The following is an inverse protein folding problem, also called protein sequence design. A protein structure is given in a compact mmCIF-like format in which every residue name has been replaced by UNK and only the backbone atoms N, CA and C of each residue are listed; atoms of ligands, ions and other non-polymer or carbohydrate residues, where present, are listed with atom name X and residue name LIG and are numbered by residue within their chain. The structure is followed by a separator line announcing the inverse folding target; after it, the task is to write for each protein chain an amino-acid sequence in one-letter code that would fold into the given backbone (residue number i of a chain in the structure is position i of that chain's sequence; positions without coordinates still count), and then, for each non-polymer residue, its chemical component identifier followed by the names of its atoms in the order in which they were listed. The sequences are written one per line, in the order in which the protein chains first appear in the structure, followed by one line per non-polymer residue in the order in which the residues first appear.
data_IF_501748826425
#
_entry.id   IF_501748826425
#
_cell.length_a   1.000
_cell.length_b   1.000
_cell.length_c   1.000
_cell.angle_alpha   90.00
_cell.angle_beta   90.00
_cell.angle_gamma   90.00
#
_symmetry.space_group_name_H-M   'P 1'
#
loop_
_entity.id
_entity.type
_entity.pdbx_description
1 polymer ?
#
# COMPACT_ATOMS: atom_id res chain seq x y z
N UNK A 1 12.34 -4.97 -13.38
CA UNK A 1 12.54 -4.00 -11.95
C UNK A 1 13.70 -3.62 -11.34
N UNK A 2 13.83 -2.41 -11.21
CA UNK A 2 15.11 -1.73 -10.41
C UNK A 2 14.62 -1.84 -8.55
N UNK A 3 15.42 -2.99 -8.48
CA UNK A 3 15.47 -3.25 -6.91
C UNK A 3 15.16 -1.87 -5.61
N UNK A 4 15.59 -0.86 -6.40
CA UNK A 4 15.28 0.33 -5.97
C UNK A 4 13.87 0.77 -5.38
N UNK A 5 13.57 0.70 -6.77
CA UNK A 5 11.67 1.24 -6.94
C UNK A 5 11.46 0.13 -6.14
N UNK A 6 11.62 -1.27 -6.14
CA UNK A 6 10.62 -2.25 -5.35
C UNK A 6 11.02 -1.80 -3.55
N UNK A 7 11.87 -1.41 -2.92
CA UNK A 7 12.16 -0.97 -2.58
C UNK A 7 11.17 0.12 -1.51
N UNK A 8 11.25 1.03 -2.71
CA UNK A 8 10.84 2.51 -2.17
C UNK A 8 9.32 2.49 -2.17
N UNK A 9 8.65 1.99 -3.52
CA UNK A 9 7.48 1.83 -3.52
C UNK A 9 6.65 0.80 -2.99
N UNK A 10 7.50 -0.72 -2.46
CA UNK A 10 7.03 -1.52 -1.50
C UNK A 10 6.84 -1.33 0.03
N UNK A 11 7.53 0.03 0.57
CA UNK A 11 6.99 0.43 1.70
C UNK A 11 8.50 -0.03 2.74
N UNK A 12 9.00 -1.04 2.15
CA UNK A 12 10.69 -1.29 2.90
C UNK A 12 11.48 -0.62 3.80
N UNK A 13 11.59 0.85 2.65
CA UNK A 13 11.87 1.90 3.83
C UNK A 13 11.24 2.14 4.95
N UNK A 14 10.08 2.18 5.10
CA UNK A 14 9.58 2.85 6.50
C UNK A 14 10.10 1.71 7.50
N UNK A 15 9.70 0.35 7.04
CA UNK A 15 10.41 -0.60 8.07
C UNK A 15 11.84 -0.44 8.32
N UNK A 16 12.75 -0.24 7.17
CA UNK A 16 14.48 0.04 7.72
C UNK A 16 14.65 0.89 8.26
N UNK A 17 13.92 2.05 8.06
CA UNK A 17 13.67 3.38 8.95
C UNK A 17 13.65 3.36 10.61
N UNK A 18 12.75 2.87 10.34
CA UNK A 18 12.38 2.68 12.26
C UNK A 18 13.12 1.64 12.86
N UNK A 19 13.42 0.38 11.95
CA UNK A 19 14.72 -0.43 12.25
C UNK A 19 16.10 0.50 12.69
N UNK A 20 16.03 1.28 11.71
CA UNK A 20 17.70 2.12 12.39
C UNK A 20 17.15 3.49 13.57
N UNK A 21 15.93 3.53 13.43
CA UNK A 21 15.73 4.43 14.97
C UNK A 21 15.49 3.69 16.13
N UNK A 22 14.92 2.87 16.18
CA UNK A 22 15.09 1.66 17.23
C UNK A 22 16.72 1.68 17.58
N UNK A 23 17.61 1.69 17.14
CA UNK A 23 19.05 1.54 17.57
C UNK A 23 18.84 3.07 18.66
N UNK A 24 18.19 4.11 18.70
CA UNK A 24 18.07 5.06 19.64
C UNK A 24 17.62 4.50 20.84
N UNK A 25 16.79 3.22 21.68
CA UNK A 25 16.32 2.97 22.83
C UNK A 25 17.37 2.04 23.32
N UNK A 26 18.26 1.49 22.59
CA UNK A 26 19.40 0.93 23.74
C UNK A 26 20.09 1.68 24.36
N UNK A 27 20.34 1.59 26.07
CA UNK A 27 21.46 2.47 25.73
C UNK A 27 22.85 2.85 25.68
N UNK A 28 23.19 4.60 25.35
CA UNK A 28 24.48 4.57 24.96
C UNK A 28 25.48 4.82 26.35
N UNK A 29 26.16 4.78 25.48
CA UNK A 29 27.69 4.34 26.53
C UNK A 29 28.16 5.65 26.25
N UNK A 30 28.32 6.09 27.32
CA UNK A 30 29.21 7.73 27.08
C UNK A 30 30.61 8.02 26.69
N UNK A 31 30.72 7.13 25.54
CA UNK A 31 31.74 6.99 24.32
C UNK A 31 31.35 8.23 22.95
N UNK A 32 31.77 8.83 22.67
CA UNK A 32 31.34 9.74 21.37
C UNK A 32 31.41 8.62 20.32
N UNK A 33 32.07 7.82 20.18
CA UNK A 33 31.68 6.84 19.23
C UNK A 33 30.35 6.29 18.88
N UNK A 34 30.10 6.03 19.76
CA UNK A 34 28.48 5.47 20.03
C UNK A 34 27.14 6.66 19.24
N UNK A 35 27.37 7.83 19.79
CA UNK A 35 27.00 9.01 19.58
C UNK A 35 26.65 9.15 18.70
N UNK A 36 27.57 9.29 17.51
CA UNK A 36 27.91 9.72 16.23
C UNK A 36 27.45 8.42 15.72
N UNK A 37 27.25 7.23 15.97
CA UNK A 37 26.29 6.03 15.01
C UNK A 37 25.39 6.36 15.26
N UNK A 38 25.12 6.53 16.46
CA UNK A 38 23.41 6.73 16.86
C UNK A 38 22.77 7.70 15.93
N UNK A 39 23.71 8.85 16.21
CA UNK A 39 23.30 9.98 15.50
C UNK A 39 23.20 10.01 13.60
N UNK A 40 23.78 8.89 13.14
CA UNK A 40 23.99 8.82 11.77
C UNK A 40 22.49 7.58 11.63
N UNK A 41 22.18 6.80 12.58
CA UNK A 41 21.28 5.86 12.08
C UNK A 41 20.24 6.49 12.47
N UNK A 42 20.06 7.29 13.37
CA UNK A 42 18.69 8.51 13.34
C UNK A 42 18.30 9.09 12.04
N UNK A 43 19.38 9.78 11.53
CA UNK A 43 19.53 10.45 10.32
C UNK A 43 19.25 9.26 9.33
N UNK A 44 19.50 8.53 9.18
CA UNK A 44 19.44 7.54 7.92
C UNK A 44 17.97 7.04 8.10
N UNK A 45 17.46 6.84 9.03
CA UNK A 45 16.01 6.72 9.43
C UNK A 45 15.11 7.64 9.03
N UNK A 46 15.33 9.12 9.21
CA UNK A 46 14.19 10.03 9.16
C UNK A 46 14.24 10.04 7.53
N UNK A 47 15.22 9.74 6.97
CA UNK A 47 15.23 10.00 5.35
C UNK A 47 14.42 9.14 4.65
N UNK A 48 14.86 7.61 5.39
CA UNK A 48 14.06 6.26 4.66
C UNK A 48 12.70 6.77 5.06
N UNK A 49 12.42 7.14 6.20
CA UNK A 49 10.72 7.45 6.68
C UNK A 49 10.26 8.27 5.77
N UNK A 50 10.85 9.30 5.52
CA UNK A 50 10.46 10.58 4.75
C UNK A 50 10.01 10.37 3.20
N UNK A 51 11.30 9.10 2.78
CA UNK A 51 11.34 9.01 1.58
C UNK A 51 9.89 7.84 0.92
N UNK A 52 9.82 7.11 2.04
CA UNK A 52 8.74 6.10 1.97
C UNK A 52 7.37 6.23 1.28
N UNK A 53 7.20 8.04 1.88
CA UNK A 53 5.87 8.02 2.09
C UNK A 53 4.58 6.89 2.53
N UNK A 54 4.81 7.15 3.48
CA UNK A 54 4.19 5.85 3.83
C UNK A 54 2.26 6.88 4.66
N UNK A 55 1.55 6.31 4.19
CA UNK A 55 0.96 7.55 4.25
C UNK A 55 0.10 7.29 5.81
N UNK A 56 0.92 7.40 6.74
CA UNK A 56 0.56 7.94 8.25
C UNK A 56 0.07 9.54 8.28
N UNK A 57 -1.08 9.89 9.20
CA UNK A 57 -1.19 11.25 9.70
C UNK A 57 -0.15 12.17 9.57
N UNK A 58 0.25 13.10 8.87
CA UNK A 58 1.28 14.20 8.83
C UNK A 58 1.91 14.22 10.30
N UNK A 59 0.74 14.42 11.35
CA UNK A 59 0.85 14.89 12.78
C UNK A 59 1.84 13.69 13.86
N UNK A 60 1.93 12.78 13.15
CA UNK A 60 2.93 11.55 13.71
C UNK A 60 4.19 11.63 12.90
N UNK A 61 4.78 12.11 11.83
CA UNK A 61 6.07 13.06 11.34
C UNK A 61 6.62 13.42 12.13
N UNK A 62 5.20 14.89 12.77
CA UNK A 62 5.71 15.84 13.16
C UNK A 62 6.68 15.18 14.52
N UNK A 63 5.44 14.76 15.11
CA UNK A 63 5.87 14.08 16.56
C UNK A 63 7.28 13.32 16.24
N UNK A 64 7.15 12.50 15.69
CA UNK A 64 9.03 11.86 15.48
C UNK A 64 10.06 13.28 15.63
N UNK A 65 9.73 13.67 14.67
CA UNK A 65 10.94 14.66 14.41
C UNK A 65 10.96 15.47 15.57
N UNK A 66 10.05 15.59 16.60
CA UNK A 66 9.98 16.40 18.01
C UNK A 66 11.35 15.51 18.66
N UNK A 67 10.61 14.51 18.53
CA UNK A 67 10.90 13.13 19.73
C UNK A 67 12.60 13.47 19.20
N UNK A 68 12.89 13.12 18.18
CA UNK A 68 14.41 13.17 17.08
C UNK A 68 15.37 14.63 17.92
N UNK A 69 14.39 15.65 17.76
CA UNK A 69 15.40 17.01 18.04
C UNK A 69 15.65 16.63 19.74
N UNK A 70 14.52 16.23 20.56
CA UNK A 70 14.38 16.05 21.76
C UNK A 70 15.52 15.17 22.14
N UNK A 71 15.94 13.93 21.17
CA UNK A 71 16.78 12.61 21.50
C UNK A 71 18.30 13.75 21.46
N UNK A 72 18.23 14.48 20.12
CA UNK A 72 19.65 15.02 20.03
C UNK A 72 19.94 15.36 20.73
N UNK A 73 19.26 16.38 21.44
CA UNK A 73 19.48 17.50 22.82
C UNK A 73 19.81 16.95 24.18
N UNK A 74 18.90 16.10 24.54
CA UNK A 74 19.42 14.94 25.17
C UNK A 74 20.47 14.69 25.94
N UNK A 75 20.86 14.13 24.48
CA UNK A 75 22.30 13.10 24.46
C UNK A 75 23.44 14.44 24.12
N UNK A 76 23.34 15.29 23.70
CA UNK A 76 24.23 16.14 23.59
C UNK A 76 24.71 17.28 24.28
N UNK A 77 23.61 17.48 25.23
CA UNK A 77 24.26 18.70 26.16
C UNK A 77 25.48 17.71 27.40
N UNK A 78 26.28 18.83 27.84
CA UNK A 78 27.67 18.50 28.51
C UNK A 78 27.02 17.96 30.02
N UNK A 79 25.90 18.00 30.20
CA UNK A 79 25.62 17.22 31.75
C UNK A 79 24.28 16.39 31.42
N UNK A 80 24.60 15.63 31.07
CA UNK A 80 22.99 14.41 30.62
C UNK A 80 22.29 14.28 31.57
N UNK A 81 21.19 14.80 32.21
CA UNK A 81 19.97 14.31 33.11
C UNK A 81 19.89 12.86 32.36
N UNK A 82 20.25 11.84 33.56
CA UNK A 82 19.41 10.49 33.02
C UNK A 82 17.72 10.58 32.58
N UNK A 83 17.10 11.38 33.55
CA UNK A 83 15.62 11.56 33.56
C UNK A 83 15.68 12.42 31.97
N UNK A 84 15.80 12.92 31.69
CA UNK A 84 15.96 13.69 29.97
C UNK A 84 16.13 12.35 28.90
N UNK A 85 17.49 11.75 29.14
CA UNK A 85 17.54 10.85 28.17
C UNK A 85 16.48 9.19 28.34
N UNK A 86 15.77 9.27 29.41
CA UNK A 86 15.19 8.19 29.72
C UNK A 86 13.28 8.90 29.21
N UNK A 87 13.19 9.77 29.17
CA UNK A 87 12.21 10.52 28.43
C UNK A 87 12.75 10.55 26.85
N UNK A 88 13.36 11.35 26.16
CA UNK A 88 13.68 10.85 25.18
C UNK A 88 13.56 9.64 24.22
N UNK A 89 14.21 8.73 25.14
CA UNK A 89 13.76 7.35 24.82
C UNK A 89 12.58 6.55 24.42
N UNK A 90 11.54 7.11 25.82
CA UNK A 90 10.28 6.70 26.00
C UNK A 90 9.09 7.46 24.87
N UNK A 91 9.59 9.05 24.64
CA UNK A 91 9.16 9.75 23.01
C UNK A 91 9.64 8.82 21.84
N UNK A 92 10.89 8.28 21.53
CA UNK A 92 11.23 7.75 20.44
C UNK A 92 9.96 6.40 20.43
N UNK A 93 10.21 5.74 21.58
CA UNK A 93 9.61 4.30 21.69
C UNK A 93 7.98 4.33 21.47
N UNK A 94 7.44 5.59 21.84
CA UNK A 94 5.78 5.95 21.99
C UNK A 94 5.85 6.34 20.11
N UNK A 95 6.72 6.53 19.52
CA UNK A 95 6.62 6.97 17.89
C UNK A 95 6.70 5.72 16.97
N UNK A 96 7.60 4.54 17.69
CA UNK A 96 7.85 3.42 16.84
C UNK A 96 6.27 2.56 16.98
N UNK A 97 6.25 2.24 18.03
CA UNK A 97 4.70 1.60 18.75
C UNK A 97 3.95 2.00 17.72
N UNK A 98 3.72 3.19 18.39
CA UNK A 98 2.35 3.71 17.25
C UNK A 98 2.67 3.50 15.65
N UNK A 99 3.69 3.66 15.12
CA UNK A 99 4.05 3.45 14.09
C UNK A 99 3.82 1.96 13.45
N UNK A 100 3.78 0.99 14.10
CA UNK A 100 3.50 -0.50 14.21
C UNK A 100 2.28 -0.62 14.09
N UNK A 101 1.50 0.05 15.27
CA UNK A 101 -0.02 0.00 15.33
C UNK A 101 -0.80 0.44 14.22
N UNK A 102 -0.41 1.50 13.37
CA UNK A 102 -0.79 2.66 12.38
C UNK A 102 -0.53 1.54 10.89
N UNK A 103 0.61 0.64 11.14
CA UNK A 103 1.13 0.60 10.05
C UNK A 103 0.70 -1.05 9.77
N UNK A 104 0.46 -1.76 10.53
CA UNK A 104 0.02 -3.27 10.61
C UNK A 104 -0.90 -3.41 10.13
N UNK A 105 -2.38 -2.75 9.73
CA UNK A 105 -3.20 -3.55 9.26
C UNK A 105 -3.20 -3.19 7.40
N UNK A 106 -2.26 -2.70 6.95
CA UNK A 106 -1.69 -2.56 5.44
C UNK A 106 0.31 -3.68 5.70
N UNK A 107 0.38 -4.12 6.24
CA UNK A 107 1.18 -5.07 6.17
C UNK A 107 1.04 -6.03 5.55
N UNK A 108 -0.24 -6.91 6.56
CA UNK A 108 -0.66 -7.93 6.38
C UNK A 108 -2.04 -7.81 5.45
N UNK A 109 -2.42 -9.32 4.97
CA UNK A 109 -3.35 -9.64 3.59
C UNK A 109 -4.89 -9.43 4.62
N UNK A 110 -5.57 -8.25 4.20
CA UNK A 110 -7.04 -8.53 4.87
C UNK A 110 -7.59 -9.81 5.02
N UNK A 111 -8.71 -10.15 5.69
CA UNK A 111 -9.97 -11.06 5.28
C UNK A 111 -10.81 -10.19 4.03
N UNK A 112 -10.79 -11.69 3.40
CA UNK A 112 -12.03 -10.97 2.07
C UNK A 112 -13.20 -11.26 2.66
N UNK A 113 -13.87 -10.19 2.39
CA UNK A 113 -15.77 -10.30 2.84
C UNK A 113 -15.94 -11.44 2.02
N UNK A 114 -17.26 -12.07 2.80
CA UNK A 114 -17.97 -13.11 1.89
C UNK A 114 -18.72 -12.53 0.88
N UNK A 115 -19.20 -12.91 -0.03
CA UNK A 115 -20.08 -11.84 -1.11
C UNK A 115 -21.77 -12.83 -0.55
N UNK A 116 -22.73 -11.96 -1.11
CA UNK A 116 -24.20 -13.30 -0.90
C UNK A 116 -24.06 -13.94 -1.99
N UNK A 117 -23.67 -13.53 -3.07
CA UNK A 117 -23.44 -13.75 -4.48
C UNK A 117 -21.95 -14.39 -4.91
N UNK A 118 -21.93 -15.52 -5.08
CA UNK A 118 -19.85 -15.60 -5.49
C UNK A 118 -19.55 -15.14 -6.94
N UNK A 119 -20.23 -14.53 -6.92
CA UNK A 119 -19.48 -13.24 -8.45
C UNK A 119 -17.99 -12.18 -8.45
N UNK A 120 -17.06 -12.37 -8.82
CA UNK A 120 -16.11 -11.59 -8.58
C UNK A 120 -16.50 -10.32 -10.37
N UNK A 121 -16.55 -9.13 -9.79
CA UNK A 121 -16.02 -8.14 -10.58
C UNK A 121 -15.18 -7.66 -10.54
N UNK A 122 -14.28 -8.03 -11.61
CA UNK A 122 -13.29 -6.57 -11.69
C UNK A 122 -12.97 -5.72 -12.38
N UNK A 123 -12.68 -4.35 -11.57
CA UNK A 123 -12.54 -2.83 -12.26
C UNK A 123 -11.10 -2.95 -12.07
N UNK A 124 -10.53 -2.55 -13.17
CA UNK A 124 -9.04 -2.83 -13.06
C UNK A 124 -8.55 -2.02 -14.49
N UNK A 125 -7.03 -1.93 -14.78
CA UNK A 125 -6.18 -1.41 -15.88
C UNK A 125 -5.61 -2.29 -16.53
N UNK A 126 -5.03 -1.79 -17.45
CA UNK A 126 -3.57 -2.50 -18.25
C UNK A 126 -3.03 -3.71 -17.78
N UNK A 127 -2.84 -3.69 -16.33
CA UNK A 127 -2.08 -4.66 -15.23
C UNK A 127 -2.90 -6.18 -15.52
N UNK A 128 -4.78 -6.20 -15.64
CA UNK A 128 -5.01 -7.03 -15.58
C UNK A 128 -5.48 -7.23 -16.92
N UNK A 129 -5.78 -6.29 -17.54
CA UNK A 129 -6.75 -6.31 -19.42
C UNK A 129 -5.42 -6.96 -19.94
N UNK A 130 -4.01 -6.81 -20.19
CA UNK A 130 -3.10 -7.03 -20.65
C UNK A 130 -2.96 -6.52 -21.83
N UNK A 131 -1.79 -6.29 -22.51
CA UNK A 131 -1.41 -5.32 -23.56
C UNK A 131 -2.07 -5.46 -25.24
N UNK A 132 -2.41 -7.82 -25.30
CA UNK A 132 -2.51 -8.29 -26.77
C UNK A 132 -3.76 -8.56 -26.93
N UNK A 133 -4.70 -8.80 -28.02
CA UNK A 133 -6.01 -9.17 -27.56
C UNK A 133 -5.85 -10.80 -27.59
N UNK A 134 -4.63 -11.70 -27.44
CA UNK A 134 -4.30 -13.20 -27.37
C UNK A 134 -3.29 -13.07 -25.61
N UNK A 135 -3.68 -12.09 -24.83
CA UNK A 135 -2.82 -12.12 -23.57
C UNK A 135 -4.19 -13.44 -23.05
N UNK A 136 -3.65 -14.42 -22.66
CA UNK A 136 -4.28 -14.65 -21.34
C UNK A 136 -4.26 -14.60 -20.29
N UNK A 137 -4.79 -13.44 -19.82
CA UNK A 137 -5.07 -12.77 -18.57
C UNK A 137 -4.99 -13.58 -17.21
N UNK A 138 -4.62 -13.35 -15.72
CA UNK A 138 -4.59 -13.65 -14.60
C UNK A 138 -6.35 -13.76 -14.57
N UNK A 139 -7.48 -13.17 -14.97
CA UNK A 139 -8.94 -13.34 -14.30
C UNK A 139 -9.17 -14.77 -15.54
N UNK A 140 -8.53 -14.63 -16.82
CA UNK A 140 -9.15 -16.01 -17.41
C UNK A 140 -8.32 -16.77 -16.63
N UNK A 141 -7.44 -17.23 -16.52
CA UNK A 141 -6.45 -18.25 -15.29
C UNK A 141 -7.35 -18.72 -14.29
N UNK A 142 -7.85 -17.30 -13.30
CA UNK A 142 -8.35 -17.23 -12.79
C UNK A 142 -10.04 -18.46 -12.82
N UNK A 143 -10.48 -17.86 -13.77
CA UNK A 143 -11.94 -18.28 -13.89
C UNK A 143 -12.00 -19.97 -14.03
N UNK A 144 -10.51 -20.50 -14.81
CA UNK A 144 -10.56 -21.67 -14.99
C UNK A 144 -10.16 -22.97 -13.72
N UNK A 145 -9.88 -22.32 -12.97
CA UNK A 145 -9.30 -22.62 -11.38
C UNK A 145 -10.40 -22.40 -9.88
N UNK A 146 -11.42 -21.45 -10.21
CA UNK A 146 -12.40 -21.45 -9.46
C UNK A 146 -14.14 -21.80 -9.99
N UNK A 147 -15.02 -22.31 -9.08
CA UNK A 147 -16.50 -22.40 -9.65
C UNK A 147 -17.02 -21.13 -9.06
N UNK A 148 -16.69 -19.67 -9.59
CA UNK A 148 -17.47 -19.00 -9.71
C UNK A 148 -17.32 -18.05 -10.79
N UNK A 149 -18.67 -17.12 -11.05
CA UNK A 149 -18.34 -16.06 -11.90
C UNK A 149 -17.44 -14.97 -11.33
N UNK A 150 -17.06 -14.98 -12.79
CA UNK A 150 -15.85 -13.46 -13.07
C UNK A 150 -16.35 -12.79 -14.08
N UNK A 151 -16.77 -11.51 -13.34
CA UNK A 151 -17.13 -10.26 -14.56
C UNK A 151 -15.99 -9.29 -14.80
N UNK A 152 -14.97 -9.54 -15.95
CA UNK A 152 -14.01 -8.81 -16.19
C UNK A 152 -14.56 -7.66 -16.64
N UNK A 153 -14.66 -6.52 -16.18
CA UNK A 153 -14.60 -4.63 -16.73
C UNK A 153 -13.21 -3.93 -16.98
N UNK A 154 -12.18 -4.81 -16.91
CA UNK A 154 -10.56 -3.98 -17.37
C UNK A 154 -10.73 -3.23 -18.82
N UNK A 155 -10.21 -2.52 -18.71
CA UNK A 155 -9.24 -2.26 -20.07
C UNK A 155 -8.04 -1.04 -19.82
N UNK A 156 -7.32 -1.29 -20.88
CA UNK A 156 -6.16 -0.29 -21.08
C UNK A 156 -6.13 0.97 -20.95
N UNK A 157 -5.19 1.30 -20.04
CA UNK A 157 -5.33 2.91 -19.57
C UNK A 157 -6.26 3.79 -18.54
N UNK A 158 -7.71 2.02 -18.21
CA UNK A 158 -8.14 2.97 -17.43
C UNK A 158 -8.21 3.64 -16.23
N UNK A 159 -8.39 4.59 -15.96
CA UNK A 159 -7.85 5.52 -14.51
C UNK A 159 -8.88 5.41 -13.42
N UNK A 160 -8.98 5.56 -12.61
CA UNK A 160 -10.65 5.71 -11.56
C UNK A 160 -11.53 6.04 -11.84
N UNK A 161 -11.70 7.23 -12.54
CA UNK A 161 -12.64 7.75 -13.32
C UNK A 161 -13.45 6.77 -14.39
N UNK A 162 -13.22 6.18 -14.94
CA UNK A 162 -13.30 5.21 -15.73
C UNK A 162 -13.96 4.16 -14.70
N UNK A 163 -13.69 4.10 -13.97
CA UNK A 163 -14.60 2.62 -12.26
C UNK A 163 -16.12 3.20 -12.41
N UNK A 164 -16.10 4.30 -12.89
CA UNK A 164 -17.56 4.58 -12.82
C UNK A 164 -18.40 4.58 -13.60
N UNK A 165 -17.65 4.62 -14.99
CA UNK A 165 -18.29 3.95 -16.52
C UNK A 165 -18.45 2.42 -16.43
N UNK A 166 -17.39 1.91 -16.14
CA UNK A 166 -17.04 0.48 -16.00
C UNK A 166 -18.65 -0.11 -15.13
N UNK A 167 -18.65 0.60 -13.90
CA UNK A 167 -20.55 -0.08 -13.24
C UNK A 167 -21.78 0.28 -13.65
N UNK A 168 -21.29 1.32 -14.30
CA UNK A 168 -23.26 1.54 -15.27
C UNK A 168 -23.31 0.26 -15.95
N UNK A 169 -24.76 -0.02 -15.53
CA UNK A 169 -25.47 -1.09 -16.15
C UNK A 169 -24.51 -2.31 -15.61
N UNK A 170 -24.30 -2.74 -14.52
CA UNK A 170 -23.62 -3.57 -13.90
C UNK A 170 -24.56 -3.87 -12.70
N UNK A 171 -25.25 -5.68 -12.27
CA UNK A 171 -25.65 -5.35 -11.34
C UNK A 171 -24.39 -6.42 -10.50
N UNK A 172 -24.21 -4.74 -9.45
CA UNK A 172 -23.26 -5.41 -8.30
C UNK A 172 -23.97 -6.09 -6.69
N UNK A 173 -25.00 -6.07 -7.08
CA UNK A 173 -26.08 -6.83 -5.83
C UNK A 173 -25.17 -8.22 -5.15
N UNK A 174 -24.83 -7.65 -3.77
CA UNK A 174 -24.51 -8.80 -3.01
C UNK A 174 -22.74 -10.07 -3.79
N UNK A 175 -22.43 -9.27 -4.43
CA UNK A 175 -20.91 -9.74 -5.36
C UNK A 175 -19.89 -8.98 -4.87
N UNK A 176 -18.70 -9.64 -4.90
CA UNK A 176 -17.62 -8.95 -4.84
C UNK A 176 -17.29 -8.03 -5.76
N UNK A 177 -16.36 -6.73 -5.73
CA UNK A 177 -16.22 -6.21 -6.27
C UNK A 177 -14.38 -6.09 -6.35
N UNK A 178 -13.46 -6.72 -6.55
CA UNK A 178 -12.15 -6.30 -7.44
C UNK A 178 -12.06 -4.82 -7.95
N UNK A 179 -11.25 -3.83 -7.25
CA UNK A 179 -10.48 -2.81 -7.91
C UNK A 179 -9.04 -3.10 -7.23
N UNK A 180 -8.89 -2.71 -9.18
CA UNK A 180 -6.89 -2.56 -9.81
C UNK A 180 -6.80 -1.43 -10.28
N UNK A 181 -7.15 -0.28 -9.98
CA UNK A 181 -6.86 1.37 -10.73
C UNK A 181 -6.44 2.19 -9.93
N UNK A 182 -6.12 3.35 -10.84
CA UNK A 182 -4.84 4.63 -9.91
C UNK A 182 -3.90 4.27 -11.01
N UNK A 183 -3.29 3.50 -10.83
CA UNK A 183 -1.67 3.35 -11.67
C UNK A 183 -1.48 4.31 -12.59
N UNK A 184 -2.83 4.64 -13.38
CA UNK A 184 -2.50 5.42 -14.69
C UNK A 184 -2.59 6.68 -14.33
N UNK A 185 -3.23 6.98 -13.27
CA UNK A 185 -3.71 8.46 -12.67
C UNK A 185 -2.73 9.00 -12.21
N UNK A 186 -1.36 8.31 -11.42
CA UNK A 186 -0.50 7.80 -11.02
C UNK A 186 0.49 8.12 -11.74
N UNK A 187 0.81 7.86 -13.07
CA UNK A 187 1.46 7.37 -13.97
C UNK A 187 1.44 9.05 -15.37
N UNK A 188 0.04 9.41 -15.27
CA UNK A 188 -0.73 10.65 -15.53
C UNK A 188 -0.39 12.00 -15.20
N UNK A 189 -1.45 12.34 -15.57
CA UNK A 189 -1.00 14.01 -14.86
C UNK A 189 -2.42 14.63 -14.37
N UNK A 190 -3.15 13.42 -13.56
CA UNK A 190 -4.35 13.52 -12.77
C UNK A 190 -4.34 14.21 -11.38
N UNK A 191 -4.61 15.07 -11.18
CA UNK A 191 -4.54 15.66 -9.85
C UNK A 191 -5.20 14.85 -8.62
N UNK A 192 -4.22 15.26 -7.63
CA UNK A 192 -4.70 14.62 -6.29
C UNK A 192 -5.82 14.68 -6.03
N UNK A 193 -6.61 16.34 -6.20
CA UNK A 193 -8.12 16.17 -5.72
C UNK A 193 -9.37 15.48 -6.65
N UNK A 194 -8.72 15.34 -8.09
CA UNK A 194 -9.65 14.88 -8.73
C UNK A 194 -9.75 13.41 -8.44
N UNK A 195 -8.41 12.90 -8.12
CA UNK A 195 -8.42 11.28 -7.88
C UNK A 195 -9.11 10.99 -6.58
N UNK A 196 -8.80 12.12 -5.93
CA UNK A 196 -9.64 11.86 -4.35
C UNK A 196 -11.44 11.71 -4.78
N UNK A 197 -11.67 12.86 -5.80
CA UNK A 197 -13.12 12.89 -5.85
C UNK A 197 -13.64 11.98 -6.78
N UNK A 198 -13.13 11.44 -7.78
CA UNK A 198 -13.49 9.93 -8.47
C UNK A 198 -13.61 9.00 -7.54
N UNK A 199 -12.24 8.51 -6.81
CA UNK A 199 -12.09 7.40 -5.69
C UNK A 199 -13.88 7.37 -4.98
N UNK A 200 -13.60 8.76 -4.15
CA UNK A 200 -14.76 8.93 -3.12
C UNK A 200 -16.66 8.18 -3.77
N UNK A 201 -15.89 9.13 -5.35
CA UNK A 201 -17.36 8.58 -5.92
C UNK A 201 -17.97 7.31 -6.52
N UNK A 202 -16.47 6.77 -6.86
CA UNK A 202 -16.43 5.25 -7.03
C UNK A 202 -17.13 4.10 -5.92
N UNK A 203 -16.49 4.71 -4.83
CA UNK A 203 -16.72 3.98 -3.50
C UNK A 203 -18.23 3.91 -2.60
N UNK A 204 -18.68 5.59 -3.09
CA UNK A 204 -19.67 5.70 -2.54
C UNK A 204 -20.85 5.15 -3.79
N UNK A 205 -20.86 5.07 -4.45
CA UNK A 205 -21.73 4.28 -5.51
C UNK A 205 -21.32 2.62 -5.65
N UNK A 206 -20.32 2.13 -5.02
CA UNK A 206 -20.17 0.54 -4.78
C UNK A 206 -20.70 0.59 -3.47
N UNK A 207 -20.51 1.22 -2.11
CA UNK A 207 -21.25 1.07 -1.09
C UNK A 207 -22.97 0.90 -0.89
N UNK A 208 -23.29 1.72 -1.85
CA UNK A 208 -24.67 2.12 -2.55
C UNK A 208 -25.46 0.73 -3.18
N UNK A 209 -24.55 0.06 -3.61
CA UNK A 209 -25.03 -1.01 -4.27
C UNK A 209 -24.89 -2.24 -3.73
N UNK A 210 -24.80 -2.06 -2.06
CA UNK A 210 -24.70 -3.22 -1.44
C UNK A 210 -23.56 -4.51 -1.79
N UNK A 211 -22.53 -3.96 -2.29
CA UNK A 211 -21.86 -5.17 -2.94
C UNK A 211 -20.15 -5.10 -1.98
N UNK A 212 -19.68 -6.04 -1.72
CA UNK A 212 -18.44 -6.18 -1.06
C UNK A 212 -17.08 -5.74 -1.51
N UNK A 213 -16.35 -4.63 -1.48
CA UNK A 213 -15.25 -4.52 -2.24
C UNK A 213 -13.86 -4.31 -1.56
N UNK A 214 -13.11 -4.92 -2.05
CA UNK A 214 -11.57 -5.35 -2.24
C UNK A 214 -10.83 -4.24 -3.16
N UNK A 215 -10.10 -3.56 -2.74
CA UNK A 215 -9.11 -2.83 -3.86
C UNK A 215 -7.16 -3.07 -3.55
N UNK A 216 -6.67 -2.95 -4.23
CA UNK A 216 -4.79 -3.23 -4.26
C UNK A 216 -4.81 -2.06 -3.61
N UNK A 217 -3.70 -1.65 -2.79
CA UNK A 217 -2.97 -0.83 -2.67
C UNK A 217 -2.10 0.18 -3.35
N UNK A 218 -2.26 1.00 -3.86
CA UNK A 218 -0.85 1.39 -5.00
C UNK A 218 0.06 1.88 -4.54
N UNK A 219 1.15 0.61 -5.23
CA UNK A 219 2.76 0.86 -4.93
C UNK A 219 3.12 2.41 -5.67
N UNK A 220 3.06 3.13 -4.81
CA UNK A 220 3.33 4.72 -4.94
C UNK A 220 4.74 5.22 -5.21
N UNK A 221 5.39 5.69 -6.25
CA UNK A 221 6.53 6.14 -6.42
C UNK A 221 6.69 7.28 -4.87
N UNK A 222 7.58 7.74 -4.64
CA UNK A 222 8.10 8.80 -3.42
C UNK A 222 7.43 10.35 -4.34
N UNK A 223 6.99 11.30 -2.92
CA UNK A 223 6.41 12.51 -2.98
C UNK A 223 4.61 12.21 -3.74
N UNK A 224 4.16 11.18 -3.70
CA UNK A 224 2.65 11.03 -3.76
C UNK A 224 2.47 10.78 -2.70
N UNK A 225 2.77 11.16 -1.29
CA UNK A 225 1.61 10.92 -0.12
C UNK A 225 0.17 11.28 -0.04
N UNK A 226 0.06 12.75 -1.11
CA UNK A 226 -1.74 12.71 -0.97
C UNK A 226 -2.42 11.90 -2.18
N UNK A 227 -2.00 11.24 -3.05
CA UNK A 227 -2.71 9.79 -3.49
C UNK A 227 -2.95 8.56 -2.36
N UNK A 228 -1.83 8.22 -1.55
CA UNK A 228 -1.55 7.53 -0.80
C UNK A 228 -2.92 7.80 0.45
N UNK A 229 -2.76 8.99 1.07
CA UNK A 229 -3.43 9.42 2.15
C UNK A 229 -4.98 8.90 1.92
N UNK A 230 -5.46 9.70 0.28
CA UNK A 230 -6.55 9.89 0.29
C UNK A 230 -7.15 8.17 -0.50
N UNK A 231 -5.88 7.04 -1.23
CA UNK A 231 -6.85 6.12 -1.21
C UNK A 231 -6.89 5.30 0.57
N UNK A 232 -6.27 5.58 1.63
CA UNK A 232 -6.48 4.60 2.54
C UNK A 232 -7.61 4.98 3.60
N UNK A 233 -7.46 7.04 3.37
CA UNK A 233 -8.49 7.66 4.42
C UNK A 233 -10.08 6.84 3.43
N UNK A 234 -10.37 7.24 2.68
CA UNK A 234 -11.46 6.37 1.29
C UNK A 234 -11.53 4.88 1.44
N UNK A 235 -10.75 4.07 1.42
CA UNK A 235 -11.44 3.01 1.86
C UNK A 235 -10.91 2.66 3.26
N UNK A 236 -11.09 3.12 4.28
CA UNK A 236 -11.16 3.04 6.09
C UNK A 236 -12.79 3.93 5.91
N UNK A 237 -12.80 4.95 5.15
CA UNK A 237 -14.39 5.89 5.57
C UNK A 237 -15.89 4.59 4.83
N UNK A 238 -15.54 3.58 3.48
CA UNK A 238 -16.65 3.27 3.42
C UNK A 238 -16.15 1.52 3.53
N UNK A 239 -15.31 1.07 4.79
CA UNK A 239 -14.86 -0.13 4.83
C UNK A 239 -13.93 -0.73 3.71
N UNK A 240 -13.44 -0.33 2.95
CA UNK A 240 -13.04 -1.37 1.58
C UNK A 240 -11.62 -1.75 2.09
N UNK A 241 -11.63 -3.12 1.85
CA UNK A 241 -10.40 -3.90 2.07
C UNK A 241 -9.55 -3.96 0.90
N UNK A 242 -8.15 -2.98 1.92
CA UNK A 242 -7.06 -2.78 1.06
C UNK A 242 -5.88 -4.28 1.17
N UNK A 243 -5.78 -4.71 -0.24
CA UNK A 243 -4.48 -5.51 -0.36
C UNK A 243 -3.35 -4.94 -0.33
N UNK A 244 -2.45 -5.06 0.51
CA UNK A 244 -1.34 -4.39 0.75
C UNK A 244 -0.66 -4.10 -0.77
N UNK A 245 -0.01 -2.98 -1.16
CA UNK A 245 0.37 -2.54 -2.42
C UNK A 245 1.90 -3.99 -2.55
N UNK A 246 2.42 -4.63 -1.98
CA UNK A 246 3.61 -5.36 -1.57
C UNK A 246 3.30 -6.85 -2.49
N UNK A 247 1.65 -7.06 -2.49
CA UNK A 247 1.22 -8.09 -3.55
C UNK A 247 1.46 -7.87 -5.43
N UNK A 248 0.72 -6.69 -5.37
CA UNK A 248 0.77 -6.41 -6.69
C UNK A 248 2.17 -6.31 -6.78
N UNK A 249 3.24 -5.47 -6.20
CA UNK A 249 4.55 -5.77 -6.73
C UNK A 249 5.28 -6.76 -7.18
N UNK A 250 5.21 -7.73 -6.00
CA UNK A 250 5.44 -9.07 -6.70
C UNK A 250 5.35 -9.33 -7.75
N UNK A 251 4.04 -9.79 -8.46
CA UNK A 251 3.42 -9.75 -9.47
C UNK A 251 4.06 -9.08 -10.66
N UNK A 252 4.61 -7.98 -10.43
CA UNK A 252 4.98 -6.80 -11.25
C UNK A 252 6.93 -6.74 -11.24
N UNK A 253 7.50 -7.34 -10.26
CA UNK A 253 8.78 -7.47 -9.54
C UNK A 253 9.26 -8.44 -9.93
N UNK A 254 10.74 -8.76 -10.56
CA UNK A 254 11.18 -9.71 -11.20
C UNK A 254 11.87 -10.01 -12.89
N UNK A 255 12.63 -10.34 -13.17
CA UNK A 255 13.01 -11.30 -13.80
C UNK A 255 12.06 -11.76 -14.60
N UNK A 256 11.29 -11.42 -16.00
CA UNK A 256 10.99 -11.66 -16.57
C UNK A 256 9.12 -11.69 -16.49
N UNK A 257 8.96 -11.05 -15.22
CA UNK A 257 7.19 -10.81 -14.89
C UNK A 257 6.76 -10.01 -15.56
N UNK A 258 6.97 -8.53 -16.44
CA UNK A 258 6.91 -7.89 -17.21
C UNK A 258 7.18 -7.88 -18.36
N UNK A 259 6.74 -7.53 -19.39
CA UNK A 259 7.08 -6.93 -20.60
C UNK A 259 7.86 -5.76 -20.98
N UNK A 260 7.57 -4.96 -20.28
CA UNK A 260 8.30 -3.57 -20.47
C UNK A 260 8.43 -2.35 -19.02
N UNK A 261 8.38 -3.13 -17.65
CA UNK A 261 8.21 -2.87 -16.48
C UNK A 261 7.32 -2.42 -16.15
N UNK A 262 6.16 -2.55 -16.47
CA UNK A 262 4.84 -1.80 -15.60
C UNK A 262 3.71 -3.29 -16.15
N UNK A 263 3.55 -3.81 -17.68
CA UNK A 263 2.76 -4.65 -17.92
C UNK A 263 2.97 -5.89 -17.92
N UNK A 264 2.12 -7.13 -17.47
CA UNK A 264 2.30 -8.40 -17.16
C UNK A 264 2.62 -9.44 -18.33
N UNK A 265 3.96 -10.03 -18.37
CA UNK A 265 3.78 -10.94 -19.09
C UNK A 265 3.09 -12.02 -18.32
N UNK A 266 3.12 -13.28 -19.53
CA UNK A 266 2.26 -14.49 -19.21
C UNK A 266 2.92 -14.88 -17.84
N UNK A 267 4.17 -14.88 -17.33
CA UNK A 267 4.69 -15.18 -16.03
C UNK A 267 3.48 -14.37 -14.80
N UNK A 268 3.81 -13.12 -15.23
CA UNK A 268 3.22 -12.29 -14.31
C UNK A 268 1.88 -12.36 -14.37
N UNK A 269 1.03 -12.76 -15.19
CA UNK A 269 -0.24 -13.35 -14.89
C UNK A 269 -0.41 -14.74 -13.87
N UNK A 270 0.39 -15.59 -14.56
CA UNK A 270 0.40 -17.19 -13.74
C UNK A 270 0.75 -16.50 -12.38
N UNK A 271 1.51 -15.91 -12.03
CA UNK A 271 1.83 -15.27 -10.44
C UNK A 271 0.55 -14.55 -9.76
N UNK A 272 -0.16 -13.82 -10.45
CA UNK A 272 -1.28 -12.64 -9.70
C UNK A 272 -2.63 -14.06 -9.92
N UNK A 273 -2.82 -14.72 -10.89
CA UNK A 273 -3.62 -15.63 -10.71
C UNK A 273 -3.73 -16.15 -9.18
N UNK A 274 -2.32 -17.03 -9.28
CA UNK A 274 -1.94 -17.95 -7.76
C UNK A 274 -2.20 -17.16 -6.86
N UNK A 275 -1.97 -15.50 -6.58
CA UNK A 275 -2.29 -14.84 -5.63
C UNK A 275 -3.31 -14.80 -5.24
N UNK A 276 -4.61 -15.01 -6.45
CA UNK A 276 -5.79 -14.30 -6.35
C UNK A 276 -6.42 -15.53 -6.32
N UNK A 277 -6.22 -16.42 -6.48
CA UNK A 277 -7.04 -17.98 -6.04
C UNK A 277 -6.35 -18.05 -4.62
N UNK A 278 -5.67 -18.37 -4.55
CA UNK A 278 -5.35 -17.64 -2.87
C UNK A 278 -5.95 -17.10 -1.85
N UNK A 279 -5.99 -16.27 -2.18
CA UNK A 279 -6.62 -15.08 -1.56
C UNK A 279 -8.32 -15.06 -1.59
N UNK A 280 -8.52 -15.21 -2.48
CA UNK A 280 -9.97 -15.12 -2.34
C UNK A 280 -10.60 -16.68 -2.04
N UNK A 281 -10.09 -17.88 -1.94
CA UNK A 281 -10.65 -19.28 -1.72
C UNK A 281 -11.42 -18.72 -0.27
N UNK A 282 -10.71 -18.47 0.63
CA UNK A 282 -12.12 -18.14 1.81
C UNK A 282 -13.51 -17.68 1.42
N UNK A 283 -13.41 -16.75 0.39
CA UNK A 283 -15.18 -16.13 0.44
C UNK A 283 -15.83 -16.93 -1.28
N UNK A 284 -14.99 -17.99 -1.93
CA UNK A 284 -15.46 -18.93 -2.80
C UNK A 284 -15.35 -20.24 -2.55
N UNK A 285 -15.10 -20.72 -1.85
CA UNK A 285 -14.67 -22.13 -1.40
C UNK A 285 -16.17 -22.57 -0.36
N UNK A 286 -16.90 -23.96 -0.69
CA UNK A 286 -17.83 -24.38 -0.16
C UNK A 286 -17.85 -24.34 1.08
#
# INVERSE_FOLDING_TARGET
MNPLILFLAGGYSFWVGLMLISALLIPTSQRPSSLILKSLALFAGLILIAVSMTPIAIWWYAGLLVASIYWLIAYRTKQPLAERQSLARRGIAVCLLSALVLEWPYAVLPKVPVPEHRTLVILADSLTAGLEENDFTWPERLAERVDSPIEDLSHVGAVVKDGLTMIENVDLDGKLVLIELGGNDLLGSTPADEFHRNLNELLQRLTAADCAVVMFELPLPPFRYDIAYAQRSLCNRYDVSLIPKQYLLRAIAGEGKTVDSLHLSEQGHVQLADFMESFLQPAFSR
#
